data_IF_734556816842
#
_entry.id   IF_734556816842
#
_cell.length_a   1.000
_cell.length_b   1.000
_cell.length_c   1.000
_cell.angle_alpha   90.00
_cell.angle_beta   90.00
_cell.angle_gamma   90.00
#
_symmetry.space_group_name_H-M   'P 1'
#
loop_
_entity.id
_entity.type
_entity.pdbx_description
1 polymer ?
#
# COMPACT_ATOMS: atom_id res chain seq x y z
N UNK A 1 -17.97 2.79 3.13
CA UNK A 1 -16.80 1.57 2.70
C UNK A 1 -17.58 0.24 3.96
N UNK A 2 -17.35 -1.28 3.86
CA UNK A 2 -18.03 -1.93 4.55
C UNK A 2 -17.02 -2.06 5.87
N UNK A 3 -17.67 -2.35 7.65
CA UNK A 3 -16.41 -2.58 8.33
C UNK A 3 -16.08 -3.66 7.94
N UNK A 4 -15.53 -4.83 7.11
CA UNK A 4 -14.54 -5.41 7.04
C UNK A 4 -13.40 -4.71 6.20
N UNK A 5 -13.86 -4.15 5.18
CA UNK A 5 -12.57 -3.04 4.52
C UNK A 5 -11.89 -2.34 5.51
N UNK A 6 -12.70 -1.19 6.42
CA UNK A 6 -12.06 -0.41 7.52
C UNK A 6 -11.55 -1.56 8.18
N UNK A 7 -11.85 -2.62 8.90
CA UNK A 7 -10.44 -3.44 9.32
C UNK A 7 -9.49 -3.92 8.51
N UNK A 8 -9.79 -4.13 7.41
CA UNK A 8 -8.40 -4.33 6.74
C UNK A 8 -7.81 -2.92 5.88
N UNK A 9 -8.02 -1.88 5.98
CA UNK A 9 -7.52 -0.82 5.82
C UNK A 9 -6.72 -0.57 7.00
N UNK A 10 -7.25 -0.14 8.22
CA UNK A 10 -6.58 -0.44 9.42
C UNK A 10 -5.12 -1.07 9.84
N UNK A 11 -5.63 -2.49 9.31
CA UNK A 11 -4.59 -3.18 9.05
C UNK A 11 -3.13 -2.96 8.41
N UNK A 12 -3.78 -2.41 6.54
CA UNK A 12 -2.60 -2.02 6.06
C UNK A 12 -1.96 -0.90 6.19
N UNK A 13 -2.69 0.15 6.72
CA UNK A 13 -2.22 1.52 7.62
C UNK A 13 -1.11 0.71 8.48
N UNK A 14 -1.31 0.08 9.69
CA UNK A 14 -0.44 -0.32 10.76
C UNK A 14 0.78 -0.67 9.76
N UNK A 15 0.70 -1.66 8.89
CA UNK A 15 1.62 -2.52 8.68
C UNK A 15 2.68 -1.23 7.25
N UNK A 16 2.24 -0.18 6.69
CA UNK A 16 2.51 0.56 6.04
C UNK A 16 3.39 1.47 7.50
N UNK A 17 2.93 1.65 8.01
CA UNK A 17 3.87 2.77 9.52
C UNK A 17 4.84 1.82 9.78
N UNK A 18 4.63 0.28 10.30
CA UNK A 18 5.85 -0.35 10.61
C UNK A 18 6.94 -0.95 9.82
N UNK A 19 6.48 -0.77 8.14
CA UNK A 19 8.05 -0.93 7.20
C UNK A 19 8.46 0.57 7.22
N UNK A 20 7.72 1.95 7.22
CA UNK A 20 8.46 2.79 6.94
C UNK A 20 8.81 3.39 7.81
N UNK A 21 8.72 2.93 9.47
CA UNK A 21 9.87 2.99 10.47
C UNK A 21 10.91 2.55 9.76
N UNK A 22 10.70 0.82 9.66
CA UNK A 22 12.31 0.13 9.37
C UNK A 22 13.08 0.33 8.59
N UNK A 23 12.49 1.54 7.68
CA UNK A 23 13.46 1.83 6.76
C UNK A 23 13.25 3.69 6.84
N UNK A 24 13.41 4.17 7.76
CA UNK A 24 13.64 5.56 8.12
C UNK A 24 12.64 6.21 6.34
N UNK A 25 11.23 6.02 6.88
CA UNK A 25 10.66 6.78 5.88
C UNK A 25 10.11 7.67 6.18
N UNK A 26 9.42 8.64 6.12
CA UNK A 26 8.97 10.16 6.42
C UNK A 26 7.38 10.04 5.99
N UNK A 27 6.54 8.60 6.53
CA UNK A 27 5.07 8.20 6.33
C UNK A 27 4.46 9.66 7.61
N UNK A 28 3.51 10.37 6.75
CA UNK A 28 2.78 11.20 7.58
C UNK A 28 1.27 10.17 7.71
N UNK A 29 0.51 9.62 6.34
CA UNK A 29 -0.42 9.66 6.76
C UNK A 29 -1.05 8.00 5.47
N UNK A 30 -2.28 7.11 5.94
CA UNK A 30 -2.27 6.29 5.24
C UNK A 30 -3.91 6.25 4.72
N UNK A 31 -3.99 6.57 3.35
CA UNK A 31 -5.88 6.96 3.71
C UNK A 31 -6.25 5.83 2.57
N UNK A 32 -7.62 5.93 2.51
CA UNK A 32 -8.08 4.79 1.16
C UNK A 32 -8.02 5.88 0.34
N UNK A 33 -7.79 5.50 -0.69
CA UNK A 33 -7.93 5.77 -2.68
C UNK A 33 -9.54 5.17 -2.62
N UNK A 34 -10.61 5.95 -2.61
CA UNK A 34 -11.53 5.61 -3.51
C UNK A 34 -11.89 6.63 -4.67
N UNK A 35 -13.08 5.84 -5.54
CA UNK A 35 -12.69 6.28 -6.99
C UNK A 35 -12.95 7.82 -6.95
N UNK A 36 -12.93 8.53 -8.34
CA UNK A 36 -12.24 9.54 -9.26
C UNK A 36 -11.28 10.38 -8.67
N UNK A 37 -10.12 9.77 -8.46
CA UNK A 37 -9.09 10.81 -8.48
C UNK A 37 -8.56 11.07 -10.17
N UNK A 38 -8.33 11.65 -10.95
CA UNK A 38 -7.58 11.73 -12.03
C UNK A 38 -6.63 10.75 -12.45
N UNK A 39 -6.34 9.12 -11.62
CA UNK A 39 -5.55 8.64 -11.90
C UNK A 39 -6.05 7.33 -11.91
N UNK A 40 -7.05 6.95 -12.60
CA UNK A 40 -8.55 6.42 -12.85
C UNK A 40 -7.46 4.21 -12.63
N UNK A 41 -6.39 4.62 -13.45
CA UNK A 41 -5.44 3.29 -13.59
C UNK A 41 -4.54 2.78 -12.31
N UNK A 42 -4.54 3.78 -10.84
CA UNK A 42 -3.48 3.63 -10.02
C UNK A 42 -3.92 2.72 -8.97
N UNK A 43 -3.53 1.91 -8.05
CA UNK A 43 -3.60 1.80 -7.15
C UNK A 43 -3.18 2.24 -6.32
N UNK A 44 -2.49 2.74 -6.37
CA UNK A 44 -2.10 3.59 -4.94
C UNK A 44 -1.62 5.43 -5.50
N UNK A 45 -0.74 6.35 -4.58
CA UNK A 45 -0.16 7.41 -5.12
C UNK A 45 0.39 7.92 -3.41
N UNK A 46 1.68 8.14 -3.60
CA UNK A 46 1.93 8.85 -2.43
C UNK A 46 1.78 10.26 -3.03
N UNK A 47 1.35 11.15 -1.92
CA UNK A 47 1.65 12.62 -2.42
C UNK A 47 2.58 13.47 -1.85
N UNK A 48 2.73 14.58 -1.93
CA UNK A 48 4.13 15.48 -1.95
C UNK A 48 3.95 15.78 -0.12
N UNK A 49 2.98 15.79 0.50
CA UNK A 49 2.76 16.03 1.37
C UNK A 49 3.37 14.36 2.64
N UNK A 50 3.58 13.78 2.04
CA UNK A 50 3.90 12.57 2.38
C UNK A 50 3.04 11.59 3.05
N UNK A 51 1.61 11.62 2.52
CA UNK A 51 0.56 10.70 2.52
C UNK A 51 0.48 9.83 1.66
N UNK A 52 -0.01 8.47 1.39
CA UNK A 52 -0.34 7.95 0.68
C UNK A 52 -1.53 7.18 0.79
N UNK A 53 -2.05 7.24 -0.25
CA UNK A 53 -3.75 6.53 -0.38
C UNK A 53 -3.39 5.41 -1.35
N UNK A 54 -4.22 4.19 -0.92
CA UNK A 54 -3.71 2.87 -1.06
C UNK A 54 -5.72 2.41 -2.08
N UNK A 55 -5.80 1.86 -2.60
CA UNK A 55 -7.32 1.11 -3.16
C UNK A 55 -7.09 -0.19 -2.71
N UNK A 56 -8.30 -0.89 -2.15
CA UNK A 56 -8.35 -2.23 -2.13
C UNK A 56 -9.37 -2.84 -2.22
N UNK A 57 -10.02 -2.55 -3.04
CA UNK A 57 -11.21 -3.25 -4.16
C UNK A 57 -11.01 -2.43 -5.60
N UNK A 58 -10.80 -3.28 -6.64
CA UNK A 58 -11.32 -2.51 -7.87
C UNK A 58 -12.99 -1.99 -7.91
N UNK A 59 -13.01 -1.25 -8.87
CA UNK A 59 -14.14 -0.07 -9.15
C UNK A 59 -15.40 -0.46 -9.17
N UNK A 60 -15.84 -2.22 -9.58
CA UNK A 60 -16.65 -2.73 -9.69
C UNK A 60 -16.86 -3.69 -8.57
N UNK A 61 -16.22 -3.40 -6.94
CA UNK A 61 -16.54 -3.65 -6.20
C UNK A 61 -15.66 -4.89 -5.73
N UNK A 62 -15.12 -5.56 -6.33
CA UNK A 62 -14.16 -6.81 -5.91
C UNK A 62 -13.11 -6.57 -5.59
N UNK A 63 -12.47 -7.55 -4.57
CA UNK A 63 -11.52 -7.12 -3.85
C UNK A 63 -10.10 -7.34 -5.04
N UNK A 64 -8.85 -6.22 -4.26
CA UNK A 64 -8.07 -6.58 -5.17
C UNK A 64 -7.05 -7.44 -4.29
N UNK A 65 -6.42 -8.00 -5.19
CA UNK A 65 -5.64 -9.36 -4.98
C UNK A 65 -4.36 -8.72 -3.42
N UNK A 66 -4.45 -9.87 -2.91
CA UNK A 66 -3.29 -9.52 -1.90
C UNK A 66 -1.78 -9.13 -2.21
N UNK A 67 -1.32 -9.87 -3.24
CA UNK A 67 0.30 -9.69 -3.83
C UNK A 67 0.04 -7.89 -4.19
N UNK A 68 -1.24 -7.77 -5.01
CA UNK A 68 -1.12 -6.42 -5.49
C UNK A 68 -1.11 -5.18 -4.73
N UNK A 69 -1.68 -5.49 -3.45
CA UNK A 69 -1.72 -4.51 -2.59
C UNK A 69 -0.50 -4.30 -1.80
N UNK A 70 0.44 -5.93 -1.18
CA UNK A 70 1.43 -5.54 -1.18
C UNK A 70 2.44 -4.88 -1.64
N UNK A 71 2.90 -5.31 -2.82
CA UNK A 71 3.30 -4.27 -4.05
C UNK A 71 3.10 -2.96 -4.17
N UNK A 72 2.10 -2.57 -4.24
CA UNK A 72 1.52 -0.71 -4.32
C UNK A 72 2.12 -0.65 -2.78
N UNK A 73 1.88 -1.44 -1.90
CA UNK A 73 2.48 -0.69 -0.44
C UNK A 73 4.10 -0.37 -0.19
N UNK A 74 5.03 -1.38 -0.82
CA UNK A 74 6.00 -1.14 -1.25
C UNK A 74 6.82 -0.03 -2.32
N UNK A 75 5.64 -0.17 -3.64
CA UNK A 75 5.99 1.26 -4.39
C UNK A 75 5.71 2.55 -3.44
N UNK A 76 4.55 2.68 -2.90
CA UNK A 76 4.13 3.91 -2.68
C UNK A 76 5.34 4.16 -1.76
N UNK A 77 5.80 3.47 -0.68
CA UNK A 77 6.60 4.04 0.72
C UNK A 77 8.10 4.07 -0.39
N UNK A 78 8.16 3.34 -1.13
CA UNK A 78 9.55 3.97 -1.93
C UNK A 78 9.62 5.55 -2.43
N UNK A 79 8.27 5.87 -2.98
CA UNK A 79 8.16 7.29 -3.44
C UNK A 79 8.35 8.43 -2.33
N UNK A 80 8.08 8.12 -0.97
CA UNK A 80 8.40 9.22 -0.16
C UNK A 80 9.72 9.68 0.04
N UNK A 81 10.79 8.34 -0.70
CA UNK A 81 11.91 8.94 -1.15
C UNK A 81 12.68 9.09 -2.22
N UNK A 82 12.10 8.75 -3.12
CA UNK A 82 12.38 9.02 -4.61
C UNK A 82 11.01 9.02 -5.60
N UNK A 83 11.02 10.73 -5.91
CA UNK A 83 9.36 10.97 -6.78
C UNK A 83 9.74 10.19 -8.35
N UNK A 84 10.85 9.89 -8.95
CA UNK A 84 10.76 9.09 -10.16
C UNK A 84 11.24 7.76 -9.95
N UNK A 85 10.97 6.79 -10.79
CA UNK A 85 11.20 5.48 -11.26
C UNK A 85 12.60 5.50 -10.97
N UNK A 86 13.48 6.24 -10.46
CA UNK A 86 15.29 5.77 -10.75
C UNK A 86 15.90 4.52 -10.34
N UNK A 87 17.02 3.96 -10.57
CA UNK A 87 17.37 3.14 -10.34
C UNK A 87 17.45 2.84 -8.58
N UNK A 88 17.65 4.08 -8.05
CA UNK A 88 17.63 4.21 -6.20
C UNK A 88 16.06 3.84 -5.86
N UNK A 89 14.87 4.55 -6.46
CA UNK A 89 13.65 3.95 -6.35
C UNK A 89 13.67 1.91 -6.21
N UNK A 90 14.06 1.39 -7.84
CA UNK A 90 14.00 0.48 -7.75
C UNK A 90 14.10 -0.41 -6.54
N UNK A 91 15.94 -0.09 -6.57
CA UNK A 91 16.53 -0.54 -4.71
C UNK A 91 15.79 -0.78 -3.71
N UNK A 92 15.09 0.81 -3.36
CA UNK A 92 14.35 0.77 -2.26
C UNK A 92 12.93 -0.06 -2.45
N UNK A 93 12.03 -0.14 -2.97
CA UNK A 93 11.24 -0.76 -3.86
C UNK A 93 11.42 -1.84 -3.50
N UNK A 94 12.00 -2.91 -4.07
CA UNK A 94 12.84 -4.13 -4.16
C UNK A 94 13.02 -4.69 -2.69
N UNK A 95 13.64 -3.87 -1.96
CA UNK A 95 14.62 -4.08 -0.66
C UNK A 95 13.28 -4.48 0.43
N UNK A 96 12.03 -3.32 0.28
CA UNK A 96 11.00 -2.89 1.15
C UNK A 96 10.39 -4.51 1.19
N UNK A 97 10.00 -4.61 -0.43
CA UNK A 97 8.59 -5.50 -0.96
C UNK A 97 9.64 -6.68 -0.14
N UNK A 98 10.95 -7.31 -0.43
CA UNK A 98 11.65 -8.36 0.15
C UNK A 98 11.24 -8.61 1.67
N UNK A 99 11.11 -7.24 2.72
CA UNK A 99 11.06 -7.29 3.76
C UNK A 99 9.76 -7.75 3.83
N UNK A 100 8.94 -7.21 3.15
CA UNK A 100 7.18 -7.71 3.54
C UNK A 100 6.97 -9.05 3.36
N UNK A 101 7.84 -9.74 2.02
CA UNK A 101 7.72 -11.17 1.52
C UNK A 101 7.88 -11.95 2.84
N UNK A 102 9.24 -11.76 3.55
CA UNK A 102 10.02 -12.65 4.38
C UNK A 102 9.07 -12.14 5.79
N UNK A 103 8.03 -11.37 5.60
CA UNK A 103 6.87 -11.29 7.02
C UNK A 103 5.57 -12.01 6.62
N UNK A 104 4.60 -12.36 7.73
CA UNK A 104 3.58 -13.01 7.51
C UNK A 104 1.92 -11.59 6.57
N UNK A 105 2.66 -11.14 5.96
CA UNK A 105 1.63 -9.68 5.60
C UNK A 105 0.69 -10.67 4.47
N UNK A 106 1.64 -11.33 3.52
CA UNK A 106 0.67 -11.48 2.28
C UNK A 106 -0.72 -12.36 2.48
N UNK A 107 -0.48 -13.62 3.33
CA UNK A 107 -1.14 -14.43 4.16
C UNK A 107 -1.78 -13.83 5.24
N UNK A 108 -1.70 -12.59 5.69
CA UNK A 108 -2.75 -11.98 6.73
C UNK A 108 -3.70 -11.51 5.96
N UNK A 109 -3.43 -10.79 4.72
CA UNK A 109 -4.44 -10.07 4.26
C UNK A 109 -4.86 -10.23 2.73
N UNK A 110 -4.18 -11.82 2.66
CA UNK A 110 -5.49 -13.03 1.54
C UNK A 110 -6.53 -13.06 2.56
N UNK A 111 -6.21 -13.78 3.61
CA UNK A 111 -7.20 -13.70 4.70
C UNK A 111 -8.07 -13.00 4.92
N UNK A 112 -8.06 -11.77 5.28
CA UNK A 112 -8.79 -10.60 5.14
C UNK A 112 -9.60 -10.20 4.00
N UNK A 113 -9.12 -10.27 2.81
CA UNK A 113 -9.59 -9.98 1.56
C UNK A 113 -10.84 -11.03 1.19
N UNK A 114 -10.56 -12.48 1.69
CA UNK A 114 -11.66 -13.43 1.21
C UNK A 114 -12.42 -13.78 2.21
N UNK A 115 -12.36 -13.01 3.29
CA UNK A 115 -13.72 -13.19 4.30
C UNK A 115 -14.45 -12.49 3.94
N UNK A 116 -15.77 -13.38 3.05
CA UNK A 116 -17.17 -12.47 2.67
C UNK A 116 -17.84 -12.04 3.67
#
# INVERSE_FOLDING_TARGET
MSPQDARTFKFIESQMFLFARGNWLPLKRVLPLYRKSRFESTYGVCDPTKGIFIRIRWDNGRPLHAYAIVDTMAHELAHLRFLAHSPNWFRLHSRILLCMSQSNLFQRLKRRMNTK
#
